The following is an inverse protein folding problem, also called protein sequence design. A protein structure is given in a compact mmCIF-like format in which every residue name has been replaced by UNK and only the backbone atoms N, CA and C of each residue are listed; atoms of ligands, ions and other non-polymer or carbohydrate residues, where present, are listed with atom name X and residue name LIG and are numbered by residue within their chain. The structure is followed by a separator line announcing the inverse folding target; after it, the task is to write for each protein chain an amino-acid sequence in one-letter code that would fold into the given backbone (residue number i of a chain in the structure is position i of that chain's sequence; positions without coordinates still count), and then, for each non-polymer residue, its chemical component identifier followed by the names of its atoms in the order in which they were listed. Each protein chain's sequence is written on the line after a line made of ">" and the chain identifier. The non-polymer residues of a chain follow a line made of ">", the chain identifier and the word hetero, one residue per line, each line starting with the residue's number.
data_IF_324482703063
#
_entry.id   IF_324482703063
#
_cell.length_a   1.000
_cell.length_b   1.000
_cell.length_c   1.000
_cell.angle_alpha   90.00
_cell.angle_beta   90.00
_cell.angle_gamma   90.00
#
_symmetry.space_group_name_H-M   'P 1'
#
loop_
_entity.id
_entity.type
_entity.pdbx_description
1 polymer ?
#
# COMPACT_ATOMS: atom_id res chain seq x y z
N UNK A 1 5.97 -14.69 16.99
CA UNK A 1 5.89 -13.37 17.02
C UNK A 1 4.45 -13.30 17.02
N UNK A 2 3.35 -12.44 17.54
CA UNK A 2 2.10 -11.87 17.53
C UNK A 2 1.85 -11.27 15.78
N UNK A 3 0.71 -12.51 15.08
CA UNK A 3 0.31 -11.88 13.75
C UNK A 3 -0.76 -11.39 14.43
N UNK A 4 -0.75 -9.85 14.73
CA UNK A 4 -1.71 -9.24 14.96
C UNK A 4 -2.71 -8.24 13.52
N UNK A 5 -3.45 -9.03 13.24
CA UNK A 5 -4.59 -8.30 12.08
C UNK A 5 -5.05 -7.18 12.70
N UNK A 6 -4.90 -5.65 11.58
CA UNK A 6 -5.58 -5.03 11.89
C UNK A 6 -6.80 -5.36 11.99
N UNK A 7 -7.68 -4.45 12.86
CA UNK A 7 -9.29 -4.31 12.79
C UNK A 7 -9.42 -3.23 12.21
N UNK A 8 -10.76 -3.37 11.64
CA UNK A 8 -11.24 -2.70 10.20
C UNK A 8 -11.14 -1.37 10.79
N UNK A 9 -11.43 -0.91 11.74
CA UNK A 9 -11.11 0.75 12.21
C UNK A 9 -9.63 1.49 11.97
N UNK A 10 -8.58 0.27 12.20
CA UNK A 10 -7.54 0.26 11.98
C UNK A 10 -7.11 0.65 10.23
N UNK A 11 -7.58 -0.32 9.99
CA UNK A 11 -7.55 -0.03 8.17
C UNK A 11 -7.93 0.94 7.76
N UNK A 12 -8.89 1.11 8.12
CA UNK A 12 -9.56 2.95 7.63
C UNK A 12 -8.98 3.84 7.60
N UNK A 13 -8.15 3.59 8.99
CA UNK A 13 -7.05 5.04 9.34
C UNK A 13 -5.91 4.91 8.51
N UNK A 14 -5.22 3.96 8.21
CA UNK A 14 -4.50 3.40 7.52
C UNK A 14 -4.54 3.84 5.89
N UNK A 15 -5.30 3.30 5.38
CA UNK A 15 -5.77 3.68 4.05
C UNK A 15 -6.04 5.39 4.09
N UNK A 16 -6.58 5.69 5.22
CA UNK A 16 -6.79 7.21 5.04
C UNK A 16 -5.27 8.44 5.40
N UNK A 17 -4.79 7.52 6.09
CA UNK A 17 -3.38 8.29 6.43
C UNK A 17 -2.13 8.21 4.44
N UNK A 18 -2.37 6.93 4.23
CA UNK A 18 -1.77 6.57 2.75
C UNK A 18 -1.93 7.40 1.72
N UNK A 19 -3.19 7.67 1.85
CA UNK A 19 -4.32 8.85 0.59
C UNK A 19 -3.05 10.48 0.82
N UNK A 20 -3.90 10.60 2.14
CA UNK A 20 -3.20 11.98 2.49
C UNK A 20 -2.05 12.18 2.38
N UNK A 21 -0.90 11.34 2.63
CA UNK A 21 0.30 11.29 2.34
C UNK A 21 0.75 11.34 0.64
N UNK A 22 0.03 10.52 -0.08
CA UNK A 22 -0.10 10.57 -1.52
C UNK A 22 -0.18 11.83 -1.82
N UNK A 23 -1.83 11.74 -1.47
CA UNK A 23 -2.17 13.68 -2.28
C UNK A 23 -1.04 14.80 -1.69
N UNK A 24 -0.15 14.54 -0.47
CA UNK A 24 0.73 15.31 -0.43
C UNK A 24 2.05 15.45 -1.39
N UNK A 25 2.10 14.79 -2.06
CA UNK A 25 3.12 13.95 -3.11
C UNK A 25 4.47 13.65 -2.63
N UNK A 26 4.14 13.08 -1.16
CA UNK A 26 5.24 12.39 -0.33
C UNK A 26 5.73 10.98 -1.10
N UNK A 27 5.32 10.38 -2.13
CA UNK A 27 5.59 9.74 -2.93
C UNK A 27 4.62 8.62 -3.56
N UNK A 28 5.31 7.56 -4.33
CA UNK A 28 3.89 6.67 -4.79
C UNK A 28 3.46 6.22 -3.67
N UNK A 29 2.08 5.45 -4.34
CA UNK A 29 1.66 4.79 -3.08
C UNK A 29 1.64 3.65 -2.05
N UNK A 30 2.60 2.77 -3.36
CA UNK A 30 3.27 1.43 -2.84
C UNK A 30 4.22 1.92 -2.14
N UNK A 31 5.26 2.65 -2.05
CA UNK A 31 5.74 3.19 -1.08
C UNK A 31 5.53 3.90 0.55
N UNK A 32 4.23 4.23 0.63
CA UNK A 32 3.69 5.41 1.62
C UNK A 32 3.25 4.21 2.07
N UNK A 33 2.54 2.78 1.91
CA UNK A 33 1.69 1.71 2.07
C UNK A 33 2.85 0.65 3.35
N UNK A 34 4.33 0.61 2.22
CA UNK A 34 5.17 -0.48 3.00
C UNK A 34 6.46 0.20 3.60
N UNK A 35 5.84 1.15 3.85
CA UNK A 35 6.49 2.29 4.81
C UNK A 35 6.45 2.23 6.51
N UNK A 36 4.78 1.95 6.28
CA UNK A 36 3.35 1.42 7.54
C UNK A 36 4.60 0.13 7.87
N UNK A 37 5.07 -0.98 7.45
CA UNK A 37 5.72 -1.96 7.53
C UNK A 37 4.86 -2.78 8.64
N UNK A 38 3.62 -3.22 7.83
CA UNK A 38 2.12 -3.87 7.91
C UNK A 38 2.52 -5.29 7.71
N UNK A 39 1.52 -6.21 8.41
CA UNK A 39 2.03 -7.65 7.53
C UNK A 39 0.83 -7.96 6.61
N UNK A 40 1.61 -8.60 5.43
CA UNK A 40 1.40 -8.99 3.94
C UNK A 40 -0.51 -8.61 4.15
N UNK A 41 -1.15 -9.35 4.91
CA UNK A 41 -2.67 -9.55 4.90
C UNK A 41 -3.23 -8.09 5.00
N UNK A 42 -3.10 -7.08 6.21
CA UNK A 42 -3.43 -6.02 6.45
C UNK A 42 -3.02 -4.96 5.46
N UNK A 43 -1.97 -5.29 4.57
CA UNK A 43 -1.20 -4.05 3.17
C UNK A 43 -2.06 -5.17 2.01
N UNK A 44 -2.63 -6.00 2.12
CA UNK A 44 -3.68 -6.42 1.15
C UNK A 44 -5.23 -5.48 1.30
N UNK A 45 -5.25 -5.82 2.53
CA UNK A 45 -6.82 -4.88 2.87
C UNK A 45 -6.28 -3.18 2.81
N UNK A 46 -5.92 -2.73 2.83
CA UNK A 46 -5.54 -0.89 2.98
C UNK A 46 -5.38 -0.95 1.41
N UNK A 47 -4.98 -1.37 0.54
CA UNK A 47 -4.61 -1.43 -0.77
C UNK A 47 -5.95 -1.45 -1.49
N UNK A 48 -7.00 -2.83 -1.18
CA UNK A 48 -8.06 -2.99 -1.68
C UNK A 48 -9.24 -1.65 -1.31
N UNK A 49 -8.99 -1.21 0.06
CA UNK A 49 -9.73 -0.20 0.62
C UNK A 49 -9.39 1.38 -0.45
N UNK A 50 -7.73 1.44 -0.77
CA UNK A 50 -7.68 3.00 -1.31
C UNK A 50 -8.08 2.63 -2.07
N UNK A 51 -8.14 1.85 -3.70
CA UNK A 51 -8.59 1.41 -4.90
C UNK A 51 -9.88 1.70 -4.86
N UNK A 52 -10.86 0.99 -3.82
CA UNK A 52 -12.50 1.11 -3.95
C UNK A 52 -12.38 2.58 -3.64
N UNK A 53 -11.63 3.65 -2.49
CA UNK A 53 -12.01 4.85 -2.60
C UNK A 53 -11.70 6.06 -4.02
N UNK A 54 -10.38 5.55 -4.18
CA UNK A 54 -9.32 6.48 -4.87
C UNK A 54 -9.29 5.68 -6.14
N UNK A 55 -10.09 5.31 -7.34
CA UNK A 55 -9.63 4.70 -8.74
C UNK A 55 -8.89 5.18 -9.18
N UNK A 56 -8.56 6.51 -9.15
CA UNK A 56 -7.72 7.45 -10.10
C UNK A 56 -6.36 7.32 -9.46
N UNK A 57 -6.00 6.62 -8.46
CA UNK A 57 -4.65 6.72 -8.08
C UNK A 57 -4.11 5.56 -8.55
N UNK A 58 -2.90 5.68 -9.64
CA UNK A 58 -2.34 4.67 -10.33
C UNK A 58 -1.43 3.58 -9.16
N UNK A 59 -1.89 2.24 -9.25
CA UNK A 59 -0.72 1.30 -8.85
C UNK A 59 0.11 0.51 -9.61
N UNK A 60 1.06 0.61 -9.44
CA UNK A 60 2.33 0.27 -10.47
C UNK A 60 2.21 -1.21 -9.96
N UNK A 61 1.63 -2.13 -11.12
CA UNK A 61 1.85 -4.02 -10.93
C UNK A 61 3.07 -3.84 -11.48
N UNK A 62 4.04 -4.13 -10.28
CA UNK A 62 5.44 -4.60 -10.33
C UNK A 62 5.45 -5.90 -11.35
N UNK A 63 5.19 -5.43 -12.55
CA UNK A 63 5.42 -6.80 -13.58
C UNK A 63 7.23 -7.16 -13.17
N UNK A 64 6.79 -8.30 -12.50
CA UNK A 64 8.62 -9.43 -12.56
C UNK A 64 9.07 -9.57 -14.01
N UNK A 65 9.38 -8.63 -14.28
CA UNK A 65 10.42 -8.72 -15.24
C UNK A 65 11.59 -7.58 -15.13
N UNK A 66 12.26 -8.66 -13.92
CA UNK A 66 13.44 -8.48 -13.72
C UNK A 66 14.02 -9.66 -13.94
N UNK A 67 14.34 -10.09 -15.45
CA UNK A 67 15.49 -11.35 -16.21
C UNK A 67 16.79 -10.70 -16.48
N UNK A 68 17.42 -10.75 -15.42
CA UNK A 68 19.06 -10.64 -16.14
C UNK A 68 19.36 -8.95 -16.53
N UNK A 69 20.63 -8.37 -15.95
CA UNK A 69 21.50 -7.55 -15.93
C UNK A 69 22.41 -8.54 -17.18
N UNK A 70 23.23 -8.00 -18.15
CA UNK A 70 25.16 -8.28 -18.28
C UNK A 70 25.30 -9.94 -18.47
N UNK A 71 25.96 -9.84 -19.27
CA UNK A 71 26.85 -10.36 -19.97
C UNK A 71 27.00 -10.12 -21.69
#
# INVERSE_FOLDING_TARGET
>A
MTMDSLTAAKIRLMTNACITRYDREEGPIEDIISSYNMQPDNEILVKVQIIEKRSDIPFVEHNSSEQSSAI
#
